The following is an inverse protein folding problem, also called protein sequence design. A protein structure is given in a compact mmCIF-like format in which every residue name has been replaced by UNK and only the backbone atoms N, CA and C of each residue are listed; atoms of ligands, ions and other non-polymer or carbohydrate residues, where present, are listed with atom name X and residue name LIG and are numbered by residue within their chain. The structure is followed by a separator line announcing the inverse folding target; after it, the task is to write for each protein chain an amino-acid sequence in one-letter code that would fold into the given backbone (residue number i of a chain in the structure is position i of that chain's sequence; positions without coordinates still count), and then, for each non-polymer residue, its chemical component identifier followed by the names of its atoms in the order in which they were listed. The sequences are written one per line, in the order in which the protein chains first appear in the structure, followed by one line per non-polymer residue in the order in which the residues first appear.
data_IF_522882336451
#
_entry.id   IF_522882336451
#
_cell.length_a   1.000
_cell.length_b   1.000
_cell.length_c   1.000
_cell.angle_alpha   90.00
_cell.angle_beta   90.00
_cell.angle_gamma   90.00
#
_symmetry.space_group_name_H-M   'P 1'
#
loop_
_entity.id
_entity.type
_entity.pdbx_description
1 polymer ?
#
# COMPACT_ATOMS: atom_id res chain seq x y z
N UNK A 1 5.73 -62.64 17.34
CA UNK A 1 5.51 -61.60 16.78
C UNK A 1 5.14 -60.45 17.51
N UNK A 2 5.68 -59.49 17.10
CA UNK A 2 5.18 -57.65 18.22
C UNK A 2 4.40 -57.20 17.11
N UNK A 3 2.67 -57.35 17.23
CA UNK A 3 2.01 -56.54 16.41
C UNK A 3 2.72 -54.91 16.67
N UNK A 4 2.78 -54.08 15.82
CA UNK A 4 3.21 -52.74 15.76
C UNK A 4 1.74 -52.40 15.95
N UNK A 5 1.16 -51.59 16.60
CA UNK A 5 0.36 -50.67 16.69
C UNK A 5 0.23 -49.73 15.43
N UNK A 6 -1.07 -49.80 14.47
CA UNK A 6 -0.99 -49.13 13.82
C UNK A 6 -1.27 -47.65 14.41
N UNK A 7 -1.82 -47.40 15.65
CA UNK A 7 -2.11 -46.44 15.90
C UNK A 7 -0.71 -45.09 16.60
N UNK A 8 0.35 -46.17 17.34
CA UNK A 8 1.42 -45.57 17.53
C UNK A 8 2.27 -45.63 16.44
N UNK A 9 2.28 -46.01 14.99
CA UNK A 9 2.73 -45.01 13.76
C UNK A 9 2.01 -43.98 13.18
N UNK A 10 0.20 -44.37 13.00
CA UNK A 10 -0.19 -42.86 12.66
C UNK A 10 0.18 -41.95 13.52
N UNK A 11 -0.38 -41.93 14.69
CA UNK A 11 0.64 -40.46 15.64
C UNK A 11 1.43 -39.90 15.17
N UNK A 12 2.81 -40.85 14.74
CA UNK A 12 4.52 -40.48 14.32
C UNK A 12 4.17 -39.69 13.15
N UNK A 13 3.57 -40.39 12.35
CA UNK A 13 3.40 -39.57 10.95
C UNK A 13 2.30 -38.69 10.67
N UNK A 14 1.52 -37.94 11.43
CA UNK A 14 1.00 -36.85 11.64
C UNK A 14 2.12 -35.84 12.26
N UNK A 15 2.89 -36.21 13.07
CA UNK A 15 4.24 -34.66 13.65
C UNK A 15 4.96 -34.58 12.54
N UNK A 16 5.31 -35.59 11.74
CA UNK A 16 6.68 -35.33 10.57
C UNK A 16 5.89 -34.52 9.68
N UNK A 17 4.47 -34.32 9.31
CA UNK A 17 3.50 -33.71 8.40
C UNK A 17 3.36 -32.31 8.32
N UNK A 18 4.14 -31.57 9.96
CA UNK A 18 3.61 -30.48 10.74
C UNK A 18 4.74 -29.15 10.47
N UNK A 19 5.90 -29.95 9.77
CA UNK A 19 6.90 -28.91 9.52
C UNK A 19 7.37 -28.80 7.82
N UNK A 20 6.18 -28.30 6.81
CA UNK A 20 6.23 -28.05 5.39
C UNK A 20 6.79 -26.59 5.84
N UNK A 21 7.77 -26.50 5.72
CA UNK A 21 8.61 -25.11 5.61
C UNK A 21 8.26 -24.28 4.14
N UNK A 22 7.09 -23.71 4.32
CA UNK A 22 7.04 -22.68 3.28
C UNK A 22 7.94 -21.80 2.98
N UNK A 23 8.96 -22.22 1.93
CA UNK A 23 9.80 -21.24 1.22
C UNK A 23 9.46 -19.73 1.38
N UNK A 24 9.94 -19.46 2.56
CA UNK A 24 9.67 -17.82 2.51
C UNK A 24 9.58 -17.20 1.08
N UNK A 25 8.82 -16.45 0.47
CA UNK A 25 9.16 -15.62 -0.59
C UNK A 25 9.82 -14.57 0.21
N UNK A 26 11.31 -14.31 -0.97
CA UNK A 26 11.95 -12.97 -0.41
C UNK A 26 10.65 -11.94 -0.18
N UNK A 27 11.22 -11.18 1.17
CA UNK A 27 10.86 -9.87 1.70
C UNK A 27 10.74 -8.66 0.40
N UNK A 28 11.53 -8.66 -0.34
CA UNK A 28 11.14 -7.72 -1.60
C UNK A 28 10.01 -8.17 -2.55
N UNK A 29 9.46 -7.25 -2.32
CA UNK A 29 8.01 -6.66 -3.28
C UNK A 29 7.74 -7.06 -3.99
N UNK A 30 6.97 -8.19 -4.87
CA UNK A 30 6.46 -8.60 -5.75
C UNK A 30 6.09 -7.33 -6.95
N UNK A 31 5.55 -6.58 -6.29
CA UNK A 31 5.17 -5.17 -6.47
C UNK A 31 5.17 -4.27 -6.16
N UNK A 32 6.78 -3.17 -6.66
CA UNK A 32 6.89 -1.82 -5.79
C UNK A 32 6.11 -0.98 -7.31
N UNK A 33 5.22 0.17 -6.56
CA UNK A 33 4.95 1.32 -7.37
C UNK A 33 6.47 2.44 -7.98
N UNK A 34 6.60 2.32 -9.09
CA UNK A 34 7.97 3.71 -9.56
C UNK A 34 7.42 4.34 -9.47
N UNK A 35 7.93 5.21 -8.54
CA UNK A 35 7.27 6.54 -8.04
C UNK A 35 7.40 7.75 -9.42
N UNK A 36 8.40 6.97 -9.93
CA UNK A 36 8.96 7.84 -11.78
C UNK A 36 9.43 8.43 -11.45
N UNK A 37 10.49 9.63 -9.87
CA UNK A 37 10.83 10.92 -9.43
C UNK A 37 9.69 11.53 -9.25
N UNK A 38 8.66 11.44 -8.19
CA UNK A 38 7.34 11.87 -7.37
C UNK A 38 8.41 11.70 -6.58
N UNK A 39 7.69 12.87 -5.21
CA UNK A 39 8.24 13.32 -3.85
C UNK A 39 7.12 12.27 -3.31
N UNK A 40 7.46 12.05 -1.59
CA UNK A 40 6.64 11.67 -0.64
C UNK A 40 5.89 13.19 -0.09
N UNK A 41 4.66 13.21 -0.22
CA UNK A 41 4.40 14.18 0.55
C UNK A 41 3.59 14.06 1.73
N UNK A 42 2.69 12.58 2.24
CA UNK A 42 3.26 12.48 3.58
C UNK A 42 2.37 10.79 3.26
N UNK A 43 1.91 10.17 4.56
CA UNK A 43 1.46 9.00 4.65
C UNK A 43 0.40 9.04 5.39
N UNK A 44 -0.36 7.62 5.39
CA UNK A 44 -1.70 7.42 6.04
C UNK A 44 -1.51 6.13 6.54
N UNK A 45 -2.12 5.85 7.88
CA UNK A 45 -2.67 4.29 8.29
C UNK A 45 -3.93 4.08 8.82
N UNK A 46 -4.35 3.09 8.21
CA UNK A 46 -5.51 2.26 8.58
C UNK A 46 -5.27 0.74 9.38
N UNK A 47 -5.62 1.41 10.60
CA UNK A 47 -5.31 0.02 11.11
C UNK A 47 -6.30 -0.83 11.24
N UNK A 48 -7.22 -0.54 11.13
CA UNK A 48 -8.45 -1.45 10.91
C UNK A 48 -8.68 -2.32 10.06
N UNK A 49 -8.02 -1.57 8.31
CA UNK A 49 -8.16 -2.40 7.54
C UNK A 49 -6.58 -2.86 6.81
N UNK A 50 -5.62 -2.85 8.06
CA UNK A 50 -4.44 -2.88 8.12
C UNK A 50 -3.73 -2.77 6.75
N UNK A 51 -3.82 -1.29 6.66
CA UNK A 51 -3.42 -0.59 5.24
C UNK A 51 -2.78 0.50 5.36
N UNK A 52 -1.60 0.74 4.72
CA UNK A 52 -0.38 2.29 4.66
C UNK A 52 -0.66 2.87 3.07
N UNK A 53 -1.15 3.48 3.28
CA UNK A 53 -1.00 4.55 2.20
C UNK A 53 -0.57 5.97 1.87
N UNK A 54 0.68 5.87 0.97
CA UNK A 54 1.46 7.04 0.83
C UNK A 54 1.13 7.52 -0.36
N UNK A 55 0.93 9.24 -0.27
CA UNK A 55 0.75 10.42 -1.08
C UNK A 55 1.91 10.73 -1.92
N UNK A 56 1.75 10.64 -3.22
CA UNK A 56 2.74 10.82 -3.83
C UNK A 56 2.54 12.35 -4.91
N UNK A 57 3.44 13.23 -5.04
CA UNK A 57 3.01 14.50 -5.68
C UNK A 57 4.32 14.47 -6.50
N UNK A 58 3.89 15.21 -7.50
CA UNK A 58 4.99 15.72 -8.89
C UNK A 58 5.54 16.89 -8.35
N UNK A 59 6.57 17.99 -8.83
CA UNK A 59 7.16 19.00 -8.55
C UNK A 59 6.13 20.08 -8.18
N UNK A 60 4.99 20.39 -9.33
CA UNK A 60 4.01 21.18 -9.02
C UNK A 60 2.99 20.58 -7.78
N UNK A 61 2.36 19.80 -7.80
CA UNK A 61 1.90 18.90 -6.72
C UNK A 61 2.45 19.42 -5.18
N UNK A 62 4.07 19.13 -5.11
CA UNK A 62 4.51 19.35 -3.90
C UNK A 62 4.96 21.11 -3.71
N UNK A 63 5.06 22.01 -4.71
CA UNK A 63 5.35 23.20 -4.13
C UNK A 63 4.25 24.33 -3.85
N UNK A 64 3.50 23.74 -5.15
CA UNK A 64 1.54 23.98 -5.49
C UNK A 64 0.33 23.40 -5.36
N UNK A 65 -0.24 22.77 -4.43
CA UNK A 65 -1.07 21.74 -4.82
C UNK A 65 -2.00 22.09 -5.62
N UNK A 66 -2.68 23.89 -5.86
CA UNK A 66 -3.65 24.18 -7.27
C UNK A 66 -3.02 23.99 -8.39
N UNK A 67 -1.75 24.26 -8.78
CA UNK A 67 -1.39 24.33 -9.92
C UNK A 67 -2.02 23.15 -10.82
N UNK A 68 -2.37 23.66 -12.20
CA UNK A 68 -2.84 23.00 -13.55
C UNK A 68 -1.92 21.59 -13.58
N UNK A 69 -0.84 21.92 -13.08
CA UNK A 69 0.65 20.20 -13.68
C UNK A 69 0.58 19.70 -12.53
N UNK A 70 -0.37 19.75 -11.49
CA UNK A 70 -0.04 19.14 -10.38
C UNK A 70 -0.87 17.66 -9.87
N UNK A 71 -0.08 16.34 -9.90
CA UNK A 71 -0.51 15.48 -10.07
C UNK A 71 -0.20 14.74 -8.93
N UNK A 72 -1.49 14.28 -8.37
CA UNK A 72 -1.00 13.30 -6.81
C UNK A 72 -1.03 11.73 -7.11
N UNK A 73 -0.46 10.80 -6.48
CA UNK A 73 -0.98 9.61 -6.56
C UNK A 73 -0.72 9.23 -5.22
N UNK A 74 -2.29 8.73 -4.73
CA UNK A 74 -1.96 8.15 -3.52
C UNK A 74 -2.00 6.44 -3.55
N UNK A 75 -0.94 6.00 -3.33
CA UNK A 75 -0.55 4.45 -3.06
C UNK A 75 -0.60 3.67 -2.18
N UNK A 76 -1.58 2.51 -2.18
CA UNK A 76 -2.37 1.62 -0.95
C UNK A 76 -1.33 0.46 -1.00
N UNK A 77 -0.92 0.28 0.02
CA UNK A 77 -0.22 -1.09 0.16
C UNK A 77 -1.06 -1.94 1.83
N UNK A 78 -1.15 -3.32 2.06
CA UNK A 78 -1.16 -4.09 2.96
C UNK A 78 0.48 -3.87 3.56
N UNK A 79 -0.44 -3.62 4.68
CA UNK A 79 0.81 -3.59 6.21
C UNK A 79 0.98 -5.39 5.99
N UNK A 80 2.41 -5.43 6.37
CA UNK A 80 3.09 -7.14 6.68
C UNK A 80 3.89 -6.84 8.06
N UNK A 81 3.81 -8.27 8.59
CA UNK A 81 4.96 -7.61 9.90
C UNK A 81 6.22 -7.60 9.42
N UNK A 82 7.15 -7.05 10.33
CA UNK A 82 8.58 -7.09 9.96
C UNK A 82 9.17 -7.77 10.69
N UNK A 83 9.75 -8.93 9.83
CA UNK A 83 10.23 -10.27 10.21
C UNK A 83 11.50 -9.53 11.11
N UNK A 84 11.95 -8.63 10.96
CA UNK A 84 13.55 -8.31 11.73
C UNK A 84 13.26 -7.01 13.06
N UNK A 85 11.86 -6.68 13.26
CA UNK A 85 11.76 -5.53 14.30
C UNK A 85 10.31 -5.92 14.67
N UNK A 86 9.95 -6.74 15.91
CA UNK A 86 8.58 -7.16 16.33
C UNK A 86 7.61 -6.21 16.61
N UNK A 87 6.81 -5.70 16.57
CA UNK A 87 5.67 -4.49 16.53
C UNK A 87 5.84 -3.47 15.97
N UNK A 88 6.46 -4.07 14.54
CA UNK A 88 6.88 -3.06 13.31
C UNK A 88 6.36 -3.74 12.05
N UNK A 89 5.26 -2.78 11.70
CA UNK A 89 4.83 -2.43 10.22
C UNK A 89 5.67 -2.58 9.07
N UNK A 90 5.70 -3.05 8.02
CA UNK A 90 5.93 -2.59 6.54
C UNK A 90 4.88 -2.77 5.84
N UNK A 91 5.41 -2.08 4.42
CA UNK A 91 4.64 -1.98 3.20
C UNK A 91 4.99 -2.91 2.36
N UNK A 92 4.09 -3.89 2.94
CA UNK A 92 3.52 -5.00 1.99
C UNK A 92 2.93 -5.05 0.47
N UNK A 93 2.06 -5.81 -0.30
CA UNK A 93 1.75 -6.02 -1.49
C UNK A 93 0.77 -4.34 -1.74
N UNK A 94 1.37 -3.94 -3.00
CA UNK A 94 0.59 -2.95 -3.84
C UNK A 94 -0.89 -3.79 -3.84
N UNK A 95 -1.93 -2.67 -3.24
CA UNK A 95 -3.49 -2.67 -3.13
C UNK A 95 -4.24 -1.80 -4.54
N UNK A 96 -3.76 -0.43 -4.15
CA UNK A 96 -4.38 0.88 -5.51
C UNK A 96 -3.49 2.17 -5.56
N UNK A 97 -3.91 2.45 -6.63
CA UNK A 97 -3.27 3.48 -6.99
C UNK A 97 -4.29 4.24 -7.41
N UNK A 98 -4.41 5.65 -6.53
CA UNK A 98 -5.40 6.39 -6.65
C UNK A 98 -5.03 7.60 -7.21
N UNK A 99 -5.14 8.07 -8.53
CA UNK A 99 -4.80 9.05 -9.29
C UNK A 99 -5.70 10.74 -9.37
N UNK A 100 -5.14 11.74 -8.81
CA UNK A 100 -5.41 12.70 -9.00
C UNK A 100 -4.94 13.84 -10.26
N UNK A 101 -5.61 13.93 -11.46
CA UNK A 101 -4.81 14.83 -12.59
C UNK A 101 -5.38 16.28 -12.27
N UNK A 102 -4.55 17.58 -11.82
CA UNK A 102 -5.30 19.03 -11.25
C UNK A 102 -4.94 19.20 -13.15
N UNK A 103 -4.77 18.83 -14.27
CA UNK A 103 -4.78 19.53 -15.12
C UNK A 103 -6.16 19.66 -15.51
N UNK A 104 -6.49 20.75 -15.94
CA UNK A 104 -7.68 21.36 -16.63
C UNK A 104 -8.19 20.76 -17.49
N UNK A 105 -9.61 20.06 -17.47
CA UNK A 105 -10.03 19.59 -18.80
C UNK A 105 -11.12 20.40 -18.93
N UNK A 106 -10.89 21.69 -19.71
CA UNK A 106 -11.31 22.61 -20.02
C UNK A 106 -11.97 23.20 -18.72
N UNK A 107 -12.00 24.89 -19.02
CA UNK A 107 -12.41 25.83 -17.76
C UNK A 107 -13.43 25.73 -17.32
N UNK A 108 -13.72 25.23 -15.86
CA UNK A 108 -14.00 24.89 -14.96
C UNK A 108 -14.62 23.47 -14.73
N UNK A 109 -13.87 22.70 -15.17
CA UNK A 109 -14.30 21.22 -14.46
C UNK A 109 -13.09 20.62 -13.20
N UNK A 110 -14.04 20.08 -12.84
CA UNK A 110 -12.85 18.75 -11.39
C UNK A 110 -12.09 18.23 -11.92
N UNK A 111 -11.03 18.54 -10.99
CA UNK A 111 -9.57 17.42 -11.15
C UNK A 111 -10.48 16.13 -11.93
N UNK A 112 -9.24 15.67 -12.65
CA UNK A 112 -9.74 14.02 -13.13
C UNK A 112 -8.96 12.81 -12.17
N UNK A 113 -9.82 12.08 -11.85
CA UNK A 113 -10.09 10.98 -10.86
C UNK A 113 -9.77 9.34 -11.42
N UNK A 114 -8.84 8.67 -11.05
CA UNK A 114 -8.53 7.55 -11.55
C UNK A 114 -8.07 6.72 -10.42
N UNK A 115 -8.50 5.41 -10.48
CA UNK A 115 -7.75 4.20 -9.73
C UNK A 115 -7.30 2.78 -10.27
N UNK A 116 -6.40 2.54 -10.17
CA UNK A 116 -5.91 1.53 -10.56
C UNK A 116 -5.82 0.44 -9.50
N UNK A 117 -6.18 -0.93 -9.72
CA UNK A 117 -6.27 -1.65 -8.70
C UNK A 117 -5.30 -3.01 -9.10
N UNK A 118 -4.95 -3.70 -7.71
CA UNK A 118 -3.92 -4.16 -7.95
C UNK A 118 -4.21 -5.62 -7.14
N UNK A 119 -3.56 -5.85 -5.96
CA UNK A 119 -3.31 -7.51 -5.25
C UNK A 119 -4.84 -7.08 -4.04
N UNK A 120 -6.22 -7.00 -4.86
CA UNK A 120 -7.23 -6.88 -3.55
C UNK A 120 -8.25 -6.84 -4.05
N UNK A 121 -9.77 -7.59 -3.92
CA UNK A 121 -11.05 -7.76 -5.08
C UNK A 121 -11.13 -5.89 -5.82
N UNK A 122 -12.04 -5.96 -6.77
CA UNK A 122 -12.82 -5.18 -7.12
C UNK A 122 -12.90 -3.64 -6.29
N UNK A 123 -11.95 -2.32 -6.57
CA UNK A 123 -12.16 -1.51 -5.47
C UNK A 123 -12.78 -0.29 -6.68
N UNK A 124 -13.97 0.12 -6.14
CA UNK A 124 -14.51 1.56 -6.98
C UNK A 124 -14.76 2.19 -5.85
N UNK A 125 -14.60 3.46 -5.63
CA UNK A 125 -14.56 4.37 -4.53
C UNK A 125 -16.24 5.02 -4.92
N UNK A 126 -16.83 5.16 -4.11
CA UNK A 126 -18.51 5.72 -4.14
C UNK A 126 -18.87 6.69 -4.51
N UNK A 127 -17.31 8.09 -4.00
CA UNK A 127 -17.49 9.17 -4.31
C UNK A 127 -16.17 9.45 -4.73
N UNK A 128 -15.78 9.77 -6.23
CA UNK A 128 -14.72 10.76 -6.88
C UNK A 128 -14.50 12.05 -6.24
N UNK A 129 -15.28 12.47 -6.13
CA UNK A 129 -15.25 14.08 -5.79
C UNK A 129 -14.82 14.08 -4.20
N UNK A 130 -15.49 13.27 -2.96
CA UNK A 130 -15.16 13.10 -1.86
C UNK A 130 -13.12 12.74 -1.67
N UNK A 131 -13.18 11.57 -2.62
CA UNK A 131 -11.53 11.10 -2.84
C UNK A 131 -10.75 11.94 -3.11
N UNK A 132 -10.97 12.80 -4.27
CA UNK A 132 -10.33 13.73 -4.90
C UNK A 132 -9.80 14.85 -4.12
N UNK A 133 -11.21 15.16 -2.56
CA UNK A 133 -10.85 16.00 -1.73
C UNK A 133 -10.20 15.65 -1.00
N UNK A 134 -10.16 14.32 -0.15
CA UNK A 134 -9.37 13.55 0.78
C UNK A 134 -8.01 13.68 0.26
N UNK A 135 -7.78 13.52 -0.85
CA UNK A 135 -6.27 13.19 -1.57
C UNK A 135 -5.73 14.77 -1.31
N UNK A 136 -6.44 15.56 -1.31
CA UNK A 136 -6.25 17.32 -1.95
C UNK A 136 -5.60 17.58 -0.48
N UNK A 137 -6.70 17.41 0.86
CA UNK A 137 -6.86 18.31 1.99
C UNK A 137 -5.66 17.30 3.05
N UNK A 138 -4.94 16.36 2.31
CA UNK A 138 -3.64 15.99 3.09
C UNK A 138 -2.49 16.22 3.09
N UNK A 139 -1.97 16.71 4.00
CA UNK A 139 -1.01 17.69 4.54
C UNK A 139 0.60 16.98 4.14
N UNK A 140 1.24 18.16 4.12
CA UNK A 140 2.83 17.71 3.84
C UNK A 140 3.10 17.15 5.47
N UNK A 141 3.58 15.73 5.56
CA UNK A 141 4.42 15.40 6.63
C UNK A 141 5.63 16.51 7.14
N UNK A 142 5.38 16.88 8.56
CA UNK A 142 6.33 18.05 8.97
C UNK A 142 7.72 17.25 9.64
N UNK A 143 8.85 17.01 9.07
CA UNK A 143 10.15 16.22 9.97
C UNK A 143 10.70 17.16 10.49
N UNK A 144 10.95 17.35 11.87
CA UNK A 144 11.61 18.29 12.86
C UNK A 144 13.10 18.37 12.43
N UNK A 145 13.88 17.68 11.50
CA UNK A 145 15.39 17.94 10.89
C UNK A 145 15.63 18.21 9.20
N UNK A 146 14.60 18.41 8.77
CA UNK A 146 15.15 18.57 6.91
C UNK A 146 16.18 19.72 7.55
N UNK A 147 17.27 19.70 6.54
CA UNK A 147 18.39 20.60 6.38
C UNK A 147 17.40 21.36 4.89
N UNK A 148 16.81 22.70 5.59
CA UNK A 148 16.89 24.06 4.26
C UNK A 148 17.78 23.72 3.15
#
# INVERSE_FOLDING_TARGET
MRFINVFTVAVLAFMIASCMDKKEAPAIRPFAFNDSGMRVITTVINEKDNEVAMLYGNKAAFDNRSQPEALFKLVTYREQDNKFWFGSYINGELLRVETVNMQPTASGQAPAYSVDVYNQPAFRPADAAARTNFIQTLDRAWYPCDPY
#
